data_IF_031110544384
#
_entry.id   IF_031110544384
#
_cell.length_a   1.000
_cell.length_b   1.000
_cell.length_c   1.000
_cell.angle_alpha   90.00
_cell.angle_beta   90.00
_cell.angle_gamma   90.00
#
_symmetry.space_group_name_H-M   'P 1'
#
loop_
_entity.id
_entity.type
_entity.pdbx_description
1 polymer ?
#
# COMPACT_ATOMS: atom_id res chain seq x y z
N UNK A 1 -28.35 -2.49 18.36
CA UNK A 1 -27.92 -0.98 18.06
C UNK A 1 -26.66 -0.62 19.01
N UNK A 2 -26.69 -0.10 20.14
CA UNK A 2 -26.49 0.11 21.32
C UNK A 2 -25.07 -1.19 21.23
N UNK A 3 -25.32 -2.38 21.55
CA UNK A 3 -24.21 -3.31 21.56
C UNK A 3 -23.17 -3.28 20.47
N UNK A 4 -23.79 -2.97 19.51
CA UNK A 4 -23.05 -3.16 18.33
C UNK A 4 -21.91 -2.34 17.96
N UNK A 5 -22.64 -0.54 18.44
CA UNK A 5 -21.78 0.38 18.73
C UNK A 5 -20.68 0.15 19.58
N UNK A 6 -21.21 -0.53 20.61
CA UNK A 6 -20.09 -1.12 21.75
C UNK A 6 -18.83 -2.34 21.09
N UNK A 7 -19.15 -3.16 20.91
CA UNK A 7 -18.50 -3.66 19.91
C UNK A 7 -17.68 -3.09 18.91
N UNK A 8 -18.00 -2.20 17.99
CA UNK A 8 -17.63 -1.46 16.87
C UNK A 8 -16.56 -0.67 17.59
N UNK A 9 -16.78 0.18 18.64
CA UNK A 9 -15.98 0.84 19.51
C UNK A 9 -14.74 0.12 20.03
N UNK A 10 -14.89 -0.74 20.93
CA UNK A 10 -13.72 -1.97 21.21
C UNK A 10 -12.98 -2.40 20.63
N UNK A 11 -13.23 -2.63 19.01
CA UNK A 11 -12.57 -2.96 17.83
C UNK A 11 -12.24 -1.79 16.81
N UNK A 12 -12.27 -0.85 17.11
CA UNK A 12 -11.79 0.42 16.46
C UNK A 12 -10.28 0.68 17.47
N UNK A 13 -10.57 0.47 18.85
CA UNK A 13 -9.35 0.99 19.62
C UNK A 13 -8.42 -0.39 19.70
N UNK A 14 -8.43 -0.98 18.56
CA UNK A 14 -7.31 -2.67 18.51
C UNK A 14 -7.37 -3.81 19.58
N UNK A 15 -8.44 -3.60 20.19
CA UNK A 15 -9.27 -4.85 20.45
C UNK A 15 -9.91 -5.76 20.07
N UNK A 16 -9.73 -6.42 19.02
CA UNK A 16 -10.13 -7.46 17.68
C UNK A 16 -10.68 -8.74 18.44
N UNK A 17 -10.16 -9.11 19.24
CA UNK A 17 -10.42 -10.15 20.36
C UNK A 17 -11.67 -10.36 21.44
N UNK A 18 -11.37 -8.68 21.69
CA UNK A 18 -12.64 -8.55 22.79
C UNK A 18 -13.88 -8.39 22.17
N UNK A 19 -13.76 -7.62 20.74
CA UNK A 19 -14.98 -7.65 20.01
C UNK A 19 -15.53 -8.90 19.75
N UNK A 20 -14.67 -10.20 19.50
CA UNK A 20 -15.50 -10.97 19.10
C UNK A 20 -16.13 -12.09 20.39
N UNK A 21 -15.65 -11.72 21.20
CA UNK A 21 -15.94 -12.31 22.54
C UNK A 21 -17.16 -11.40 23.04
N UNK A 22 -17.34 -10.03 22.77
CA UNK A 22 -18.63 -9.44 23.13
C UNK A 22 -19.91 -9.82 22.56
N UNK A 23 -19.74 -10.15 20.88
CA UNK A 23 -20.54 -10.43 20.05
C UNK A 23 -20.97 -12.01 20.58
N UNK A 24 -20.27 -12.82 20.74
CA UNK A 24 -20.48 -14.39 21.17
C UNK A 24 -21.66 -14.40 22.33
N UNK A 25 -20.88 -13.22 23.53
CA UNK A 25 -22.05 -13.49 24.29
C UNK A 25 -23.33 -12.68 24.46
N UNK A 26 -23.34 -11.58 23.28
CA UNK A 26 -24.71 -11.08 22.98
C UNK A 26 -25.61 -12.78 22.64
N UNK A 27 -24.87 -13.43 21.61
CA UNK A 27 -25.77 -15.05 21.38
C UNK A 27 -25.66 -15.83 22.46
N UNK A 28 -25.18 -15.86 23.51
CA UNK A 28 -25.40 -16.64 24.37
C UNK A 28 -26.54 -15.92 25.10
N UNK A 29 -26.59 -14.26 25.79
CA UNK A 29 -27.79 -14.13 26.28
C UNK A 29 -28.69 -14.28 25.07
N UNK A 30 -28.88 -13.73 24.22
CA UNK A 30 -30.44 -14.39 23.64
C UNK A 30 -30.83 -15.48 23.32
N UNK A 31 -29.99 -16.65 23.28
CA UNK A 31 -30.10 -18.11 23.67
C UNK A 31 -30.91 -18.61 24.92
N UNK A 32 -30.09 -17.74 26.12
CA UNK A 32 -30.59 -17.64 27.31
C UNK A 32 -31.69 -17.37 27.60
N UNK A 33 -32.14 -15.97 26.70
CA UNK A 33 -33.26 -15.51 27.05
C UNK A 33 -34.49 -16.11 26.59
N UNK A 34 -34.10 -16.52 25.45
CA UNK A 34 -35.27 -17.66 24.23
C UNK A 34 -35.47 -18.46 25.51
N UNK A 35 -34.53 -19.56 26.17
CA UNK A 35 -34.89 -20.76 26.69
C UNK A 35 -35.63 -20.57 28.15
N UNK A 36 -35.44 -18.89 28.89
CA UNK A 36 -35.67 -18.94 29.90
C UNK A 36 -37.32 -18.00 30.09
N UNK A 37 -38.11 -17.42 28.89
CA UNK A 37 -39.04 -17.47 28.79
C UNK A 37 -39.96 -18.37 28.05
N UNK A 38 -40.49 -19.55 28.79
CA UNK A 38 -41.55 -20.65 28.49
C UNK A 38 -42.27 -20.09 27.32
N UNK A 39 -42.47 -21.28 26.69
CA UNK A 39 -43.69 -21.35 25.58
C UNK A 39 -44.73 -20.32 26.13
N UNK A 40 -45.39 -19.48 25.25
CA UNK A 40 -46.50 -18.86 25.56
C UNK A 40 -47.66 -19.82 25.71
N UNK A 41 -48.69 -19.79 26.54
CA UNK A 41 -49.74 -21.05 27.23
C UNK A 41 -50.68 -21.67 26.09
N UNK A 42 -50.35 -20.88 24.62
CA UNK A 42 -50.95 -21.42 23.34
C UNK A 42 -50.21 -21.80 22.20
N UNK A 43 -49.68 -22.51 22.34
CA UNK A 43 -48.49 -24.00 21.92
C UNK A 43 -47.81 -23.16 20.38
N UNK A 44 -47.45 -22.06 20.58
CA UNK A 44 -46.64 -21.58 19.54
C UNK A 44 -45.35 -21.15 19.94
N UNK A 45 -44.12 -21.83 19.40
CA UNK A 45 -43.07 -21.96 18.98
C UNK A 45 -42.18 -20.52 18.20
N UNK A 46 -42.76 -19.66 19.09
CA UNK A 46 -42.21 -18.25 18.39
C UNK A 46 -40.63 -18.26 18.88
N UNK A 47 -40.16 -19.30 19.43
CA UNK A 47 -38.54 -19.64 19.95
C UNK A 47 -38.00 -20.18 18.42
N UNK A 48 -38.99 -21.10 17.92
CA UNK A 48 -37.59 -22.04 16.85
C UNK A 48 -37.27 -20.84 15.74
N UNK A 49 -38.20 -20.26 15.25
CA UNK A 49 -38.46 -19.51 13.94
C UNK A 49 -37.25 -18.12 13.73
N UNK A 50 -36.95 -17.69 15.49
CA UNK A 50 -36.00 -16.80 15.68
C UNK A 50 -34.67 -17.21 15.73
N UNK A 51 -35.18 -18.48 16.36
CA UNK A 51 -33.60 -19.38 15.87
C UNK A 51 -32.93 -19.54 14.88
N UNK A 52 -33.96 -19.96 14.32
CA UNK A 52 -33.59 -20.76 12.62
C UNK A 52 -33.26 -19.55 11.63
N UNK A 53 -33.46 -17.85 12.73
CA UNK A 53 -33.38 -17.29 11.52
C UNK A 53 -32.00 -16.53 12.07
N UNK A 54 -31.52 -16.09 13.56
CA UNK A 54 -30.68 -15.39 13.99
C UNK A 54 -29.36 -16.18 13.82
N UNK A 55 -29.27 -17.40 14.29
CA UNK A 55 -28.02 -18.40 13.98
C UNK A 55 -27.27 -18.19 12.72
N UNK A 56 -27.89 -18.49 11.44
CA UNK A 56 -26.76 -17.83 10.44
C UNK A 56 -26.25 -16.81 9.66
N UNK A 57 -27.19 -15.72 10.87
CA UNK A 57 -27.01 -14.37 10.25
C UNK A 57 -26.11 -14.10 11.34
N UNK A 58 -25.64 -14.28 12.27
CA UNK A 58 -25.04 -13.75 13.22
C UNK A 58 -23.81 -14.33 13.32
N UNK A 59 -23.39 -16.08 12.60
CA UNK A 59 -22.32 -16.70 12.44
C UNK A 59 -21.85 -16.08 10.90
N UNK A 60 -22.34 -15.63 10.22
CA UNK A 60 -22.12 -15.18 8.86
C UNK A 60 -21.21 -13.90 9.12
N UNK A 61 -22.47 -13.29 9.92
CA UNK A 61 -21.45 -11.47 9.94
C UNK A 61 -20.30 -11.51 10.52
N UNK A 62 -20.11 -12.64 11.55
CA UNK A 62 -18.98 -12.75 12.35
C UNK A 62 -17.66 -13.21 11.63
N UNK A 63 -18.01 -14.30 10.42
CA UNK A 63 -17.10 -14.71 9.63
C UNK A 63 -17.11 -14.00 8.28
N UNK A 64 -17.95 -13.24 8.05
CA UNK A 64 -17.91 -12.27 6.63
C UNK A 64 -17.08 -10.59 6.86
N UNK A 65 -17.32 -10.33 8.38
CA UNK A 65 -16.62 -8.75 7.95
C UNK A 65 -15.25 -9.47 9.46
N UNK A 66 -14.14 -9.69 9.04
CA UNK A 66 -12.77 -9.82 9.19
C UNK A 66 -12.13 -8.76 9.09
N UNK A 67 -11.72 -7.50 9.50
CA UNK A 67 -11.31 -6.66 9.28
C UNK A 67 -11.20 -5.31 9.55
N UNK A 68 -10.44 -3.90 8.71
CA UNK A 68 -11.54 -2.57 8.87
C UNK A 68 -12.76 -2.35 8.16
N UNK A 69 -13.18 -3.11 7.25
CA UNK A 69 -14.91 -3.32 6.82
C UNK A 69 -15.80 -3.81 8.02
N UNK A 70 -15.36 -3.81 9.21
CA UNK A 70 -16.04 -4.99 10.44
C UNK A 70 -17.28 -3.72 10.66
N UNK A 71 -17.51 -2.68 10.29
CA UNK A 71 -18.59 -1.23 10.68
C UNK A 71 -19.74 -1.83 9.76
N UNK A 72 -19.54 -1.96 8.53
CA UNK A 72 -20.75 -2.59 7.93
C UNK A 72 -21.45 -4.04 7.86
N UNK A 73 -20.72 -4.70 8.48
CA UNK A 73 -21.62 -5.83 9.38
C UNK A 73 -21.93 -5.39 10.41
N UNK A 74 -21.74 -4.92 11.07
CA UNK A 74 -22.57 -4.56 12.27
C UNK A 74 -23.63 -3.66 11.64
N UNK A 75 -23.83 -2.90 11.25
CA UNK A 75 -24.91 -2.27 10.50
C UNK A 75 -26.29 -2.93 9.65
N UNK A 76 -25.22 -4.20 9.29
CA UNK A 76 -26.36 -4.85 8.58
C UNK A 76 -26.55 -6.04 9.11
N UNK A 77 -26.31 -6.50 10.01
CA UNK A 77 -26.49 -7.54 11.27
C UNK A 77 -27.61 -6.89 11.98
N UNK A 78 -27.49 -5.93 12.57
CA UNK A 78 -28.95 -4.90 13.43
C UNK A 78 -29.59 -4.15 12.53
N UNK A 79 -29.41 -4.09 11.39
CA UNK A 79 -30.54 -3.87 9.92
C UNK A 79 -31.59 -5.16 10.02
N UNK A 80 -30.77 -6.48 10.32
CA UNK A 80 -31.55 -7.17 10.19
C UNK A 80 -31.98 -7.58 11.47
N UNK A 81 -31.54 -7.72 12.12
CA UNK A 81 -32.49 -8.09 13.72
C UNK A 81 -33.76 -7.18 14.04
N UNK A 82 -33.37 -5.55 12.98
CA UNK A 82 -34.32 -4.83 13.38
C UNK A 82 -35.66 -5.10 12.36
N UNK A 83 -35.31 -5.50 11.80
CA UNK A 83 -36.45 -5.93 10.63
C UNK A 83 -36.84 -7.48 11.02
N UNK A 84 -36.30 -8.57 11.59
CA UNK A 84 -36.93 -9.84 12.04
C UNK A 84 -37.93 -9.21 13.65
N UNK A 85 -37.49 -8.12 14.64
CA UNK A 85 -38.36 -8.03 15.55
C UNK A 85 -39.22 -7.39 15.08
N UNK A 86 -39.45 -6.53 13.80
CA UNK A 86 -40.73 -5.40 13.38
C UNK A 86 -41.43 -6.27 13.05
N UNK A 87 -41.07 -7.72 12.18
CA UNK A 87 -41.53 -8.95 11.71
C UNK A 87 -42.73 -9.49 13.20
N UNK A 88 -41.80 -9.55 14.21
CA UNK A 88 -42.51 -10.50 14.93
C UNK A 88 -43.40 -9.64 15.65
N UNK A 89 -43.16 -8.09 16.11
CA UNK A 89 -44.03 -7.19 16.30
C UNK A 89 -45.29 -7.11 15.66
N UNK A 90 -44.97 -6.87 14.16
CA UNK A 90 -46.24 -6.55 13.87
C UNK A 90 -47.22 -7.97 12.94
N UNK A 91 -46.68 -8.90 13.41
CA UNK A 91 -47.74 -10.01 12.94
C UNK A 91 -49.05 -10.09 13.05
N UNK A 92 -49.98 -10.20 12.33
CA UNK A 92 -51.19 -10.35 12.76
C UNK A 92 -52.00 -11.23 13.61
N UNK A 93 -51.35 -11.81 13.84
CA UNK A 93 -51.66 -13.66 14.61
C UNK A 93 -51.57 -12.69 16.28
N UNK A 94 -50.24 -12.39 16.34
CA UNK A 94 -50.27 -11.32 17.76
C UNK A 94 -51.49 -10.56 18.14
N UNK A 95 -51.75 -9.57 17.14
CA UNK A 95 -52.59 -8.73 17.19
C UNK A 95 -54.10 -9.37 17.50
N UNK A 96 -54.10 -10.27 17.27
CA UNK A 96 -55.69 -10.80 16.45
C UNK A 96 -56.23 -11.79 17.86
N UNK A 97 -55.49 -12.69 18.65
CA UNK A 97 -55.64 -13.98 19.27
C UNK A 97 -56.32 -14.82 18.34
N UNK A 98 -56.71 -14.73 16.76
CA UNK A 98 -57.16 -16.12 16.17
C UNK A 98 -56.50 -17.24 15.68
N UNK A 99 -57.08 -18.32 15.90
CA UNK A 99 -56.43 -19.57 15.34
C UNK A 99 -56.16 -19.40 14.04
N UNK A 100 -54.98 -19.80 13.06
CA UNK A 100 -55.10 -19.75 11.75
C UNK A 100 -55.68 -21.09 11.43
N UNK A 101 -56.50 -21.11 9.70
CA UNK A 101 -56.80 -22.31 9.99
C UNK A 101 -56.09 -22.70 9.11
N UNK A 102 -55.17 -23.96 9.58
CA UNK A 102 -54.04 -24.64 8.72
C UNK A 102 -54.50 -25.45 7.45
N UNK A 103 -54.61 -24.97 6.18
CA UNK A 103 -54.41 -25.82 5.23
C UNK A 103 -53.70 -26.46 4.83
N UNK A 104 -52.36 -26.81 5.45
CA UNK A 104 -51.89 -27.57 4.90
C UNK A 104 -50.62 -27.76 6.27
N UNK A 105 -50.95 -27.85 7.82
CA UNK A 105 -49.80 -27.92 8.30
C UNK A 105 -48.91 -27.23 8.68
N UNK A 106 -48.29 -26.51 7.65
CA UNK A 106 -47.71 -25.29 7.78
C UNK A 106 -47.95 -24.59 8.07
N UNK A 107 -47.69 -23.17 9.50
CA UNK A 107 -47.84 -21.93 9.40
C UNK A 107 -47.21 -21.14 8.58
N UNK A 108 -47.87 -20.17 8.23
CA UNK A 108 -47.35 -19.24 6.88
C UNK A 108 -46.44 -18.24 7.35
N UNK A 109 -46.03 -18.20 8.76
CA UNK A 109 -44.96 -17.61 9.95
C UNK A 109 -43.21 -18.53 9.63
N UNK A 110 -44.03 -19.68 9.52
CA UNK A 110 -42.64 -20.60 9.38
C UNK A 110 -42.37 -20.65 8.03
N UNK A 111 -43.06 -20.39 6.96
CA UNK A 111 -42.54 -20.46 5.65
C UNK A 111 -41.80 -18.91 5.75
N UNK A 112 -42.78 -17.79 6.35
CA UNK A 112 -41.60 -16.77 5.36
C UNK A 112 -40.35 -16.87 6.73
N UNK A 113 -40.25 -17.72 7.16
CA UNK A 113 -38.99 -17.31 8.10
C UNK A 113 -37.94 -18.15 7.61
N UNK A 114 -38.22 -19.25 7.11
CA UNK A 114 -37.80 -19.98 6.20
C UNK A 114 -36.97 -19.26 5.65
N UNK A 115 -37.58 -18.31 4.22
CA UNK A 115 -37.75 -17.77 3.35
C UNK A 115 -36.91 -16.56 3.61
N UNK A 116 -36.72 -16.32 4.40
CA UNK A 116 -36.09 -15.12 5.04
C UNK A 116 -34.64 -15.24 5.04
N UNK A 117 -34.55 -16.22 6.24
CA UNK A 117 -33.29 -17.25 6.20
C UNK A 117 -32.44 -17.82 5.03
N UNK A 118 -33.08 -17.87 4.45
CA UNK A 118 -32.54 -18.84 2.97
C UNK A 118 -31.87 -17.75 2.18
N UNK A 119 -33.11 -16.63 2.35
CA UNK A 119 -32.35 -15.19 1.47
C UNK A 119 -30.86 -14.49 2.37
N UNK A 120 -31.50 -14.24 3.78
CA UNK A 120 -29.78 -14.06 4.15
C UNK A 120 -28.56 -14.93 3.90
N UNK A 121 -29.02 -16.10 3.93
CA UNK A 121 -27.87 -17.25 4.35
C UNK A 121 -27.15 -16.82 2.44
N UNK A 122 -28.42 -16.74 1.50
CA UNK A 122 -27.54 -16.29 -0.14
C UNK A 122 -26.91 -15.19 0.01
N UNK A 123 -27.42 -14.45 0.62
CA UNK A 123 -26.51 -12.87 0.17
C UNK A 123 -25.43 -12.82 1.29
N UNK A 124 -25.09 -13.77 2.39
CA UNK A 124 -23.84 -13.96 2.71
C UNK A 124 -23.32 -14.58 2.25
N UNK A 125 -23.16 -16.02 1.56
CA UNK A 125 -22.66 -16.36 0.84
C UNK A 125 -21.96 -15.78 -0.59
N UNK A 126 -23.17 -15.12 -1.31
CA UNK A 126 -22.60 -14.07 -2.57
C UNK A 126 -21.41 -12.94 -2.08
N UNK A 127 -21.99 -12.76 -0.59
CA UNK A 127 -20.76 -11.63 -0.70
C UNK A 127 -19.52 -11.83 0.20
N UNK A 128 -19.35 -13.41 0.39
CA UNK A 128 -18.49 -13.96 0.95
C UNK A 128 -17.51 -14.29 -0.16
N UNK A 129 -18.49 -14.82 -1.19
CA UNK A 129 -17.56 -15.54 -2.35
C UNK A 129 -16.74 -14.62 -3.21
N UNK A 130 -18.43 -12.94 -3.39
CA UNK A 130 -17.41 -11.71 -4.08
C UNK A 130 -16.23 -11.06 -3.33
N UNK A 131 -16.09 -11.15 -2.02
CA UNK A 131 -15.13 -11.11 -1.27
C UNK A 131 -13.73 -11.87 -1.43
N UNK A 132 -13.86 -13.12 -1.23
CA UNK A 132 -12.79 -14.32 -1.59
C UNK A 132 -12.19 -14.07 -3.40
N UNK A 133 -12.89 -13.63 -4.27
CA UNK A 133 -12.46 -13.74 -5.53
C UNK A 133 -11.66 -12.15 -5.55
N UNK A 134 -12.25 -11.20 -4.82
CA UNK A 134 -11.62 -9.91 -5.02
C UNK A 134 -9.96 -10.25 -4.27
N UNK A 135 -9.97 -11.13 -2.83
CA UNK A 135 -8.52 -11.06 -2.27
C UNK A 135 -7.68 -12.21 -3.00
N UNK A 136 -8.34 -13.19 -4.14
CA UNK A 136 -7.46 -13.85 -4.81
C UNK A 136 -7.00 -13.32 -5.73
N UNK A 137 -7.88 -12.18 -6.75
CA UNK A 137 -6.98 -11.12 -7.57
C UNK A 137 -5.86 -10.76 -7.24
N UNK A 138 -6.47 -9.73 -5.93
CA UNK A 138 -5.27 -9.13 -5.50
C UNK A 138 -3.64 -9.83 -5.10
N UNK A 139 -4.24 -10.97 -4.15
CA UNK A 139 -3.10 -12.17 -4.40
C UNK A 139 -2.25 -12.64 -5.21
N UNK A 140 -3.07 -13.27 -6.71
CA UNK A 140 -2.65 -13.56 -7.74
C UNK A 140 -1.96 -12.32 -8.51
N UNK A 141 -2.31 -10.98 -8.40
CA UNK A 141 -1.06 -9.77 -8.52
C UNK A 141 -0.29 -9.79 -7.51
N UNK A 142 -0.67 -9.58 -6.68
CA UNK A 142 0.76 -9.60 -5.78
C UNK A 142 1.90 -10.81 -5.57
N UNK A 143 1.88 -12.36 -5.89
CA UNK A 143 2.72 -13.10 -6.58
C UNK A 143 3.31 -12.96 -7.69
N UNK A 144 2.15 -12.40 -9.09
CA UNK A 144 2.96 -12.30 -10.11
C UNK A 144 3.69 -11.00 -10.31
N UNK A 145 3.02 -9.76 -9.59
CA UNK A 145 4.74 -9.00 -9.07
C UNK A 145 6.28 -9.59 -8.22
N UNK A 146 5.61 -10.26 -7.74
CA UNK A 146 6.97 -10.89 -7.14
C UNK A 146 7.82 -12.21 -7.78
N UNK A 147 7.34 -12.80 -8.40
CA UNK A 147 8.17 -13.42 -9.63
C UNK A 147 8.77 -12.75 -10.31
N UNK A 148 7.99 -11.67 -10.96
CA UNK A 148 8.66 -10.84 -11.72
C UNK A 148 9.81 -10.45 -11.46
N UNK A 149 9.11 -9.62 -10.02
CA UNK A 149 10.61 -9.27 -9.25
C UNK A 149 11.77 -10.16 -8.51
N UNK A 150 11.84 -11.23 -8.86
CA UNK A 150 12.68 -12.51 -8.37
C UNK A 150 13.38 -12.31 -10.17
N UNK A 151 12.40 -12.58 -10.83
CA UNK A 151 13.10 -12.86 -12.01
C UNK A 151 14.04 -12.13 -12.45
N UNK A 152 13.37 -10.69 -12.53
CA UNK A 152 14.57 -9.19 -13.28
C UNK A 152 15.60 -9.40 -11.98
N UNK A 153 15.57 -9.26 -10.73
CA UNK A 153 16.31 -8.95 -10.00
C UNK A 153 17.37 -10.10 -10.13
N UNK A 154 17.26 -11.26 -10.57
CA UNK A 154 18.20 -12.51 -10.61
C UNK A 154 19.10 -12.33 -12.36
N UNK A 155 18.46 -11.85 -13.17
CA UNK A 155 19.02 -11.50 -14.21
C UNK A 155 19.51 -10.49 -14.32
N UNK A 156 19.49 -9.28 -13.56
CA UNK A 156 20.41 -7.83 -13.47
C UNK A 156 21.78 -7.98 -12.22
N UNK A 157 21.77 -9.03 -11.72
CA UNK A 157 22.61 -9.69 -10.44
C UNK A 157 23.60 -10.26 -11.65
N UNK A 158 22.76 -11.01 -12.20
CA UNK A 158 23.80 -12.36 -13.22
C UNK A 158 24.56 -11.30 -14.21
N UNK A 159 24.19 -10.39 -14.88
CA UNK A 159 24.99 -10.04 -15.76
C UNK A 159 26.05 -9.18 -15.74
N UNK A 160 26.47 -8.04 -14.50
CA UNK A 160 27.54 -7.84 -14.25
C UNK A 160 28.40 -8.47 -13.15
N UNK A 161 27.76 -10.08 -12.90
CA UNK A 161 28.81 -11.40 -12.51
C UNK A 161 29.61 -12.08 -13.50
N UNK A 162 28.79 -11.97 -14.53
CA UNK A 162 29.47 -12.95 -15.88
C UNK A 162 30.18 -12.08 -16.37
N UNK A 163 30.16 -10.26 -16.45
CA UNK A 163 30.63 -9.31 -16.92
C UNK A 163 32.14 -9.48 -16.03
N UNK A 164 31.90 -9.49 -14.77
CA UNK A 164 33.53 -9.39 -13.70
C UNK A 164 33.91 -10.71 -14.49
N UNK A 165 33.45 -12.15 -14.40
CA UNK A 165 34.42 -13.27 -14.30
C UNK A 165 34.79 -13.21 -15.71
N UNK A 166 34.25 -12.46 -16.46
CA UNK A 166 34.68 -12.98 -18.11
C UNK A 166 36.24 -11.71 -18.19
N UNK A 167 35.79 -10.21 -17.68
CA UNK A 167 37.21 -9.54 -17.47
C UNK A 167 38.24 -10.04 -16.41
N UNK A 168 37.76 -11.03 -15.74
CA UNK A 168 39.22 -11.84 -14.75
C UNK A 168 39.42 -12.53 -15.25
N UNK A 169 38.83 -13.45 -16.10
CA UNK A 169 39.31 -14.62 -17.23
C UNK A 169 40.45 -14.02 -17.93
N UNK A 170 40.19 -12.81 -18.93
CA UNK A 170 40.92 -12.12 -19.69
C UNK A 170 42.15 -11.64 -19.01
N UNK A 171 42.02 -11.02 -18.06
CA UNK A 171 43.25 -11.01 -17.29
C UNK A 171 44.54 -11.67 -17.08
N UNK A 172 44.00 -12.99 -16.47
CA UNK A 172 44.85 -13.87 -16.52
C UNK A 172 45.58 -14.29 -17.86
N UNK A 173 44.52 -14.70 -18.78
CA UNK A 173 45.37 -14.91 -20.01
C UNK A 173 46.41 -13.89 -20.60
N UNK A 174 46.32 -12.18 -20.85
CA UNK A 174 47.13 -10.99 -20.33
C UNK A 174 48.51 -11.00 -19.48
N UNK A 175 48.68 -11.68 -18.65
CA UNK A 175 49.29 -11.38 -17.62
C UNK A 175 50.71 -10.32 -18.26
N UNK A 176 51.38 -10.20 -19.10
CA UNK A 176 52.48 -9.70 -19.50
C UNK A 176 51.95 -8.21 -20.08
N UNK A 177 50.62 -8.54 -20.37
CA UNK A 177 50.01 -6.72 -20.77
C UNK A 177 49.89 -5.92 -19.58
N UNK A 178 50.88 -4.96 -19.23
CA UNK A 178 50.05 -5.00 -17.49
C UNK A 178 49.30 -3.83 -17.70
N UNK A 179 48.86 -2.87 -18.63
CA UNK A 179 48.07 -1.53 -19.10
C UNK A 179 46.92 -2.53 -19.12
N UNK A 180 46.69 -3.40 -20.22
CA UNK A 180 45.63 -4.01 -20.07
C UNK A 180 44.97 -4.73 -18.89
N UNK A 181 45.52 -5.14 -18.57
CA UNK A 181 45.35 -5.90 -16.95
C UNK A 181 44.66 -4.70 -16.18
N UNK A 182 45.49 -4.08 -15.91
CA UNK A 182 44.98 -2.64 -15.42
C UNK A 182 43.38 -2.25 -15.41
N UNK A 183 43.86 -2.08 -16.78
CA UNK A 183 42.41 -1.67 -17.64
C UNK A 183 41.04 -2.62 -17.29
N UNK A 184 40.73 -4.15 -17.37
CA UNK A 184 40.13 -4.78 -17.24
C UNK A 184 39.84 -4.90 -15.63
N UNK A 185 40.79 -5.07 -14.88
CA UNK A 185 40.73 -4.94 -13.40
C UNK A 185 39.65 -3.34 -13.17
N UNK A 186 39.99 -2.21 -13.56
CA UNK A 186 39.14 -1.37 -13.33
C UNK A 186 37.56 -1.45 -13.90
N UNK A 187 37.65 -2.26 -14.84
CA UNK A 187 36.23 -2.40 -15.59
C UNK A 187 35.59 -3.15 -14.63
N UNK A 188 36.27 -4.38 -13.59
CA UNK A 188 35.75 -5.35 -13.30
C UNK A 188 35.43 -4.97 -12.07
N UNK A 189 36.35 -3.41 -11.36
CA UNK A 189 35.71 -2.69 -10.59
C UNK A 189 34.59 -2.20 -10.22
N UNK A 190 34.34 -1.46 -11.77
CA UNK A 190 32.74 -0.64 -11.95
C UNK A 190 31.90 -1.85 -12.00
N UNK A 191 31.54 -3.14 -12.65
CA UNK A 191 30.61 -3.74 -12.73
C UNK A 191 30.35 -4.31 -11.27
N UNK A 192 31.25 -4.76 -9.88
CA UNK A 192 31.44 -4.29 -8.76
C UNK A 192 30.00 -3.69 -8.19
N UNK A 193 30.82 -2.34 -8.64
CA UNK A 193 29.70 -1.33 -7.87
C UNK A 193 28.46 -0.79 -8.49
N UNK A 194 28.61 -1.42 -9.24
CA UNK A 194 27.22 -1.33 -10.07
C UNK A 194 26.24 -2.18 -9.71
N UNK A 195 26.67 -3.72 -9.35
CA UNK A 195 26.40 -4.65 -8.74
C UNK A 195 25.83 -4.55 -6.77
N UNK A 196 26.77 -3.41 -6.35
CA UNK A 196 26.33 -2.83 -4.99
C UNK A 196 25.38 -1.92 -4.71
N UNK A 197 25.04 -1.01 -5.55
CA UNK A 197 24.17 -0.09 -5.88
C UNK A 197 22.95 -0.88 -6.35
N UNK A 198 22.39 -1.99 -7.17
CA UNK A 198 21.54 -3.06 -7.37
C UNK A 198 21.17 -3.61 -6.12
N UNK A 199 21.73 -4.19 -4.98
CA UNK A 199 21.63 -4.55 -3.72
C UNK A 199 21.14 -3.82 -2.87
N UNK A 200 21.60 -2.53 -3.10
CA UNK A 200 21.25 -0.90 -2.05
C UNK A 200 19.88 -1.21 -2.24
N UNK A 201 19.57 -1.06 -3.87
CA UNK A 201 17.90 -0.43 -3.80
C UNK A 201 17.06 -1.85 -3.80
N UNK A 202 17.45 -2.94 -3.95
CA UNK A 202 16.75 -4.03 -3.65
C UNK A 202 16.44 -3.79 -1.97
N UNK A 203 17.42 -3.77 -1.04
CA UNK A 203 17.23 -3.67 0.22
C UNK A 203 16.59 -2.21 0.92
N UNK A 204 16.53 -0.96 -0.20
CA UNK A 204 15.75 0.11 0.00
C UNK A 204 14.32 -0.61 0.08
N UNK A 205 13.75 -1.09 -1.21
CA UNK A 205 12.91 -1.27 -1.29
C UNK A 205 11.83 -2.52 -0.31
N UNK A 206 12.88 -3.36 0.12
CA UNK A 206 12.61 -4.32 1.27
C UNK A 206 12.24 -3.46 2.34
N UNK A 207 13.49 -2.36 2.87
CA UNK A 207 13.02 -1.80 4.47
C UNK A 207 11.42 -0.94 4.02
N UNK A 208 11.75 -0.12 2.70
CA UNK A 208 10.41 0.63 2.70
C UNK A 208 8.71 -0.51 3.05
N UNK A 209 8.93 -1.43 3.16
CA UNK A 209 7.59 -2.24 2.43
C UNK A 209 7.20 -3.06 4.10
N UNK A 210 8.60 -2.93 4.94
CA UNK A 210 8.36 -3.49 6.20
C UNK A 210 8.07 -2.50 7.06
N UNK A 211 9.13 -1.52 7.42
CA UNK A 211 8.97 -0.63 7.73
C UNK A 211 7.91 0.53 7.95
N UNK A 212 7.20 1.03 9.36
CA UNK A 212 6.32 2.29 9.64
C UNK A 212 7.15 3.54 9.12
N UNK A 213 6.42 4.62 9.37
CA UNK A 213 7.18 5.52 9.04
C UNK A 213 7.68 6.15 10.16
N UNK A 214 9.39 6.72 10.04
CA UNK A 214 10.35 7.06 11.19
C UNK A 214 9.99 8.70 10.83
N UNK A 215 9.28 9.57 11.51
CA UNK A 215 9.58 10.92 11.96
C UNK A 215 10.66 11.25 13.16
N UNK A 216 11.57 12.55 12.53
CA UNK A 216 12.47 12.67 12.86
C UNK A 216 12.27 14.46 12.07
N UNK A 217 13.41 15.27 13.32
CA UNK A 217 13.57 16.61 12.75
C UNK A 217 14.91 16.63 12.11
N UNK A 218 15.21 17.17 11.03
CA UNK A 218 16.23 17.41 10.26
C UNK A 218 16.04 18.81 8.92
N UNK A 219 17.57 19.15 9.49
CA UNK A 219 17.97 19.69 7.76
C UNK A 219 17.94 19.37 6.45
N UNK A 220 16.80 20.05 5.90
CA UNK A 220 17.22 19.38 4.54
C UNK A 220 18.80 20.10 3.66
N UNK A 221 19.46 20.59 4.21
CA UNK A 221 20.50 21.05 3.40
C UNK A 221 21.37 19.93 3.79
N UNK A 222 21.27 19.67 5.10
CA UNK A 222 22.53 18.13 5.33
C UNK A 222 22.02 17.02 4.18
N UNK A 223 21.02 16.83 4.44
CA UNK A 223 20.87 15.75 3.21
C UNK A 223 21.02 16.08 1.76
N UNK A 224 21.01 17.50 1.48
CA UNK A 224 21.66 17.74 -0.13
C UNK A 224 22.89 17.50 0.32
N UNK A 225 23.56 17.66 1.14
CA UNK A 225 25.08 18.04 1.50
C UNK A 225 26.05 16.27 1.31
N UNK A 226 25.25 15.55 1.95
CA UNK A 226 25.70 14.44 1.98
C UNK A 226 25.43 13.30 1.05
N UNK A 227 24.53 14.24 -0.19
CA UNK A 227 24.07 13.74 -1.27
C UNK A 227 25.15 13.75 -2.46
N UNK A 228 25.24 15.35 -2.57
CA UNK A 228 26.42 15.51 -3.61
C UNK A 228 27.85 15.10 -3.19
N UNK A 229 28.43 15.07 -2.05
CA UNK A 229 29.38 14.54 -1.47
C UNK A 229 29.45 12.89 -1.83
N UNK A 230 28.25 12.11 -1.55
CA UNK A 230 28.50 10.94 -1.75
C UNK A 230 28.79 10.68 -3.39
N UNK A 231 28.32 11.46 -4.37
CA UNK A 231 28.24 11.26 -5.47
C UNK A 231 28.86 12.55 -6.14
N UNK A 232 30.14 12.52 -5.36
CA UNK A 232 30.83 13.22 -6.16
C UNK A 232 30.53 14.31 -7.17
N UNK A 233 29.44 15.25 -6.48
CA UNK A 233 28.97 16.43 -7.60
C UNK A 233 29.86 17.37 -7.61
N UNK A 234 30.72 18.18 -7.80
CA UNK A 234 31.39 19.42 -8.57
C UNK A 234 31.09 19.93 -9.72
N UNK A 235 31.00 21.47 -9.10
CA UNK A 235 30.73 22.61 -10.34
C UNK A 235 31.50 22.11 -11.37
N UNK A 236 31.19 22.45 -12.57
CA UNK A 236 32.38 22.39 -13.77
C UNK A 236 31.92 23.47 -14.47
N UNK A 237 33.15 23.66 -15.64
CA UNK A 237 32.36 24.62 -16.86
C UNK A 237 31.15 24.36 -17.85
N UNK A 238 30.75 22.81 -17.93
CA UNK A 238 29.81 22.26 -18.11
C UNK A 238 28.53 21.91 -17.45
N UNK A 239 28.88 21.90 -16.21
CA UNK A 239 27.77 21.32 -15.31
C UNK A 239 27.81 22.04 -13.89
N UNK A 240 26.18 22.43 -13.78
CA UNK A 240 25.95 23.16 -12.27
C UNK A 240 25.36 22.66 -11.71
N UNK A 241 25.35 22.56 -10.36
CA UNK A 241 24.33 22.00 -9.27
C UNK A 241 23.66 23.42 -8.59
N UNK A 242 22.56 23.75 -8.76
CA UNK A 242 21.98 24.91 -8.51
C UNK A 242 20.96 24.50 -7.28
N UNK A 243 21.06 25.08 -5.91
CA UNK A 243 20.01 25.30 -5.30
C UNK A 243 19.37 26.04 -4.57
N UNK A 244 18.12 26.24 -4.59
CA UNK A 244 17.20 27.50 -4.03
C UNK A 244 16.38 26.79 -2.78
N UNK A 245 16.47 27.90 -1.69
CA UNK A 245 15.75 27.77 -1.09
C UNK A 245 14.81 28.80 -0.26
N UNK A 246 13.01 28.55 -0.54
CA UNK A 246 12.37 29.46 -0.13
C UNK A 246 11.27 29.30 1.41
N UNK A 247 12.03 29.39 2.32
CA UNK A 247 11.26 29.14 3.61
C UNK A 247 12.69 28.51 4.53
N UNK A 248 12.55 28.16 5.33
CA UNK A 248 12.88 27.07 6.73
C UNK A 248 13.28 26.06 6.32
N UNK A 249 14.40 25.55 6.85
CA UNK A 249 14.57 23.88 5.85
C UNK A 249 14.79 23.10 6.86
N UNK A 250 14.05 23.34 8.04
CA UNK A 250 14.47 22.25 9.08
C UNK A 250 12.83 21.91 8.89
N UNK A 251 12.93 20.22 8.73
CA UNK A 251 11.75 19.71 8.32
C UNK A 251 11.79 18.59 9.34
N UNK A 252 10.42 18.21 9.46
CA UNK A 252 9.72 17.23 10.42
C UNK A 252 9.20 16.09 9.19
N UNK A 253 10.40 14.75 9.42
CA UNK A 253 9.53 14.10 8.18
C UNK A 253 10.44 12.30 8.41
N UNK A 254 10.32 11.84 7.39
CA UNK A 254 11.13 11.10 7.65
C UNK A 254 12.43 10.62 6.81
N UNK A 255 13.16 10.71 7.63
CA UNK A 255 14.83 11.65 6.94
C UNK A 255 15.29 10.22 6.25
N UNK A 256 15.07 8.90 6.22
CA UNK A 256 15.72 8.17 5.53
C UNK A 256 15.17 7.54 3.98
N UNK A 257 13.70 7.85 4.01
CA UNK A 257 12.94 7.95 3.10
C UNK A 257 13.52 9.27 1.89
N UNK A 258 13.51 10.20 2.80
CA UNK A 258 12.99 11.62 1.71
C UNK A 258 14.87 11.82 1.20
N UNK A 259 15.84 11.41 2.09
CA UNK A 259 17.11 10.88 1.26
C UNK A 259 17.73 9.80 0.21
N UNK A 260 16.44 8.96 0.37
CA UNK A 260 16.48 7.59 -0.60
C UNK A 260 16.03 8.68 -1.91
N UNK A 261 14.50 9.35 -1.83
CA UNK A 261 14.09 9.79 -2.82
C UNK A 261 15.03 11.02 -3.39
N UNK A 262 15.42 11.78 -2.71
CA UNK A 262 16.64 12.40 -3.54
C UNK A 262 17.52 11.93 -4.13
N UNK A 263 18.57 11.39 -3.12
CA UNK A 263 19.54 10.58 -4.67
C UNK A 263 18.88 10.23 -5.69
N UNK A 264 17.80 9.26 -5.27
CA UNK A 264 17.39 8.61 -6.77
C UNK A 264 16.93 9.83 -7.72
N UNK A 265 16.64 11.15 -7.53
CA UNK A 265 16.39 11.92 -8.33
C UNK A 265 17.04 12.80 -8.34
N UNK A 266 18.22 12.81 -8.04
CA UNK A 266 19.65 13.66 -8.23
C UNK A 266 20.21 12.63 -9.13
N UNK A 267 20.39 11.77 -8.88
CA UNK A 267 21.59 10.61 -9.63
C UNK A 267 20.88 10.44 -11.19
N UNK A 268 19.51 10.38 -10.95
CA UNK A 268 18.85 10.06 -12.43
C UNK A 268 19.38 11.54 -13.54
N UNK A 269 19.08 12.64 -12.35
CA UNK A 269 19.38 13.70 -13.19
C UNK A 269 20.85 14.22 -13.81
N UNK A 270 21.70 13.68 -13.12
CA UNK A 270 23.26 13.90 -13.29
C UNK A 270 23.29 12.60 -14.81
N UNK A 271 23.21 11.55 -14.74
CA UNK A 271 23.10 10.16 -15.22
C UNK A 271 22.63 10.71 -16.69
N UNK A 272 21.27 11.17 -16.84
CA UNK A 272 21.08 11.39 -17.95
C UNK A 272 20.98 13.05 -18.58
N UNK A 273 22.37 13.44 -17.81
CA UNK A 273 22.32 14.86 -18.90
C UNK A 273 23.23 14.49 -20.05
N UNK A 274 22.91 15.47 -21.12
CA UNK A 274 23.71 15.66 -22.32
C UNK A 274 24.94 15.87 -21.70
N UNK A 275 26.06 15.07 -22.03
CA UNK A 275 27.41 15.21 -22.05
C UNK A 275 28.14 16.12 -22.44
N UNK A 276 28.05 16.13 -23.90
CA UNK A 276 28.41 17.17 -24.84
C UNK A 276 27.64 18.92 -25.00
N UNK A 277 26.86 19.26 -23.81
CA UNK A 277 26.26 20.33 -23.43
C UNK A 277 26.72 21.11 -22.98
N UNK A 278 27.17 22.19 -23.39
CA UNK A 278 27.57 23.45 -22.44
C UNK A 278 26.67 23.89 -21.51
N UNK A 279 26.95 24.00 -20.27
CA UNK A 279 25.33 24.65 -19.23
C UNK A 279 24.63 23.64 -19.18
N UNK A 280 24.79 22.20 -18.98
CA UNK A 280 23.99 21.04 -18.05
C UNK A 280 23.85 21.30 -16.95
N UNK A 281 22.58 21.41 -16.21
CA UNK A 281 22.67 21.72 -14.74
C UNK A 281 20.94 20.87 -14.19
N UNK A 282 21.87 20.37 -12.98
CA UNK A 282 20.32 19.99 -12.00
C UNK A 282 20.35 21.70 -11.15
N UNK A 283 18.69 21.74 -11.14
CA UNK A 283 18.39 22.48 -9.96
C UNK A 283 17.35 21.91 -8.88
N UNK A 284 17.53 22.15 -7.66
CA UNK A 284 16.73 21.70 -6.74
C UNK A 284 15.88 22.73 -6.20
N UNK A 285 14.64 23.42 -6.05
CA UNK A 285 13.97 23.90 -5.22
C UNK A 285 13.02 23.61 -4.29
N UNK A 286 13.66 24.57 -3.13
CA UNK A 286 12.71 23.74 -1.87
C UNK A 286 11.55 24.91 -1.62
N UNK A 287 10.58 24.79 -1.45
CA UNK A 287 9.37 25.80 -1.15
C UNK A 287 8.86 25.36 0.57
N UNK A 288 8.93 26.46 0.91
CA UNK A 288 8.17 25.86 2.72
C UNK A 288 6.51 26.76 2.41
N UNK A 289 5.54 26.35 2.59
CA UNK A 289 4.27 27.23 2.78
C UNK A 289 3.26 26.68 4.24
N UNK A 290 3.42 27.40 4.91
CA UNK A 290 2.92 26.84 6.09
C UNK A 290 3.25 25.32 6.74
N UNK A 291 2.58 25.22 6.94
CA UNK A 291 3.14 23.25 7.25
C UNK A 291 3.01 22.33 5.89
N UNK A 292 3.53 22.57 4.93
CA UNK A 292 3.64 22.18 3.98
C UNK A 292 4.60 22.29 2.94
N UNK A 293 5.46 21.49 2.66
CA UNK A 293 6.59 21.46 1.75
C UNK A 293 6.66 21.13 0.46
N UNK A 294 6.89 21.70 -0.52
CA UNK A 294 7.50 20.83 -1.85
C UNK A 294 8.74 21.05 -1.85
N UNK A 295 9.13 20.13 -2.79
CA UNK A 295 11.35 19.80 -3.51
C UNK A 295 10.44 19.64 -5.09
N UNK A 296 11.18 20.34 -5.71
CA UNK A 296 11.28 20.25 -7.29
C UNK A 296 13.11 19.95 -7.41
N UNK A 297 12.98 18.51 -8.47
CA UNK A 297 14.65 18.40 -9.10
C UNK A 297 14.40 18.45 -10.56
N UNK A 298 14.80 19.37 -11.18
CA UNK A 298 14.85 19.64 -12.04
C UNK A 298 16.56 19.72 -12.93
N UNK A 299 16.19 18.90 -15.01
CA UNK A 299 17.36 19.00 -14.97
C UNK A 299 17.15 19.64 -16.78
N UNK A 300 18.53 19.94 -17.68
CA UNK A 300 17.92 20.45 -19.01
C UNK A 300 18.64 19.33 -19.98
N UNK A 301 18.54 17.73 -19.21
CA UNK A 301 18.82 16.45 -19.85
C UNK A 301 18.34 15.80 -21.03
N UNK A 302 18.30 14.56 -21.33
CA UNK A 302 17.52 14.13 -22.66
C UNK A 302 16.36 13.98 -22.73
N UNK A 303 15.42 14.01 -21.58
CA UNK A 303 14.34 14.11 -20.87
C UNK A 303 13.38 12.55 -21.34
N UNK A 304 12.37 12.51 -21.22
CA UNK A 304 11.33 11.64 -21.12
C UNK A 304 10.49 11.90 -22.28
N UNK A 305 10.62 10.65 -23.52
CA UNK A 305 9.79 10.12 -24.14
C UNK A 305 8.24 10.42 -24.05
N UNK A 306 7.06 11.14 -24.61
CA UNK A 306 5.55 10.98 -24.38
C UNK A 306 5.00 9.59 -23.96
N UNK A 307 6.03 8.52 -24.87
CA UNK A 307 5.01 6.95 -24.91
C UNK A 307 5.45 6.78 -23.58
N UNK A 308 6.82 7.20 -23.19
CA UNK A 308 7.32 6.61 -21.59
C UNK A 308 6.89 6.82 -20.55
N UNK A 309 5.90 7.93 -20.73
CA UNK A 309 5.62 8.74 -19.28
C UNK A 309 4.55 8.22 -18.25
N UNK A 310 4.13 7.36 -19.06
CA UNK A 310 3.12 6.75 -17.73
C UNK A 310 4.04 5.25 -17.41
N UNK A 311 5.05 4.49 -17.89
CA UNK A 311 5.92 3.33 -17.70
C UNK A 311 7.06 3.76 -16.83
N UNK A 312 7.66 4.96 -16.75
CA UNK A 312 8.84 5.33 -16.10
C UNK A 312 8.37 5.02 -14.67
N UNK A 313 7.07 5.17 -13.79
CA UNK A 313 7.07 4.62 -13.06
C UNK A 313 6.73 3.10 -12.23
N UNK A 314 6.72 2.01 -13.67
CA UNK A 314 6.49 0.94 -13.53
C UNK A 314 7.81 -0.09 -12.92
N UNK A 315 7.47 -0.79 -12.18
CA UNK A 315 8.96 -1.93 -11.80
C UNK A 315 9.80 -2.11 -12.82
N UNK A 316 10.89 -1.57 -12.85
CA UNK A 316 12.08 -2.31 -13.83
C UNK A 316 12.05 -1.78 -15.46
N UNK A 317 11.24 -0.60 -15.40
CA UNK A 317 11.11 -0.17 -16.79
C UNK A 317 12.32 0.80 -16.73
N UNK A 318 12.80 1.07 -18.37
CA UNK A 318 13.76 1.28 -18.48
C UNK A 318 13.10 2.29 -19.50
N UNK A 319 12.92 3.53 -19.81
CA UNK A 319 13.24 4.46 -21.16
C UNK A 319 13.81 4.12 -22.49
N UNK A 320 14.95 3.45 -22.02
CA UNK A 320 16.22 3.51 -23.04
C UNK A 320 16.92 1.81 -22.77
N UNK A 321 17.44 0.82 -22.86
CA UNK A 321 18.26 0.20 -22.78
C UNK A 321 20.16 0.24 -22.86
N UNK A 322 20.02 1.32 -23.29
CA UNK A 322 21.28 2.20 -23.35
C UNK A 322 21.88 2.56 -21.99
N UNK A 323 21.17 2.90 -20.96
CA UNK A 323 21.01 3.90 -20.26
C UNK A 323 21.32 2.94 -19.13
N UNK A 324 22.30 3.28 -17.92
CA UNK A 324 22.70 3.04 -16.66
C UNK A 324 21.67 2.85 -15.81
N UNK A 325 21.51 1.74 -14.62
CA UNK A 325 20.83 1.90 -14.16
C UNK A 325 19.69 0.41 -13.80
N UNK A 326 19.04 -0.01 -12.81
CA UNK A 326 17.74 -1.23 -12.78
C UNK A 326 16.34 -0.96 -13.30
N UNK A 327 16.16 0.35 -13.10
CA UNK A 327 14.44 1.19 -13.47
C UNK A 327 14.22 0.76 -11.91
N UNK A 328 14.30 0.66 -10.95
CA UNK A 328 13.71 0.48 -9.58
C UNK A 328 13.84 2.00 -9.55
N UNK A 329 14.62 2.74 -9.23
CA UNK A 329 15.04 4.53 -9.10
C UNK A 329 13.26 5.05 -8.66
N UNK A 330 12.79 5.12 -10.08
CA UNK A 330 11.74 5.99 -9.66
C UNK A 330 10.49 5.04 -9.31
N UNK A 331 10.25 3.86 -9.44
CA UNK A 331 9.37 2.62 -9.13
C UNK A 331 9.28 3.04 -7.11
N UNK A 332 10.97 2.91 -6.50
CA UNK A 332 11.14 3.59 -5.87
C UNK A 332 10.59 4.39 -4.95
N UNK A 333 10.91 5.70 -5.56
CA UNK A 333 10.48 7.02 -5.23
C UNK A 333 8.82 6.97 -5.61
N UNK A 334 8.19 6.40 -6.01
CA UNK A 334 7.14 6.42 -6.29
C UNK A 334 6.03 5.73 -4.93
N UNK A 335 6.42 4.54 -4.65
CA UNK A 335 6.26 3.70 -3.56
C UNK A 335 6.48 4.47 -2.26
N UNK A 336 7.78 5.35 -1.91
CA UNK A 336 7.94 5.60 -0.72
C UNK A 336 7.33 7.38 -0.75
N UNK A 337 6.50 7.84 -1.72
CA UNK A 337 6.00 9.00 -1.52
C UNK A 337 4.53 8.98 -1.65
N UNK A 338 4.34 7.76 -2.08
CA UNK A 338 2.68 7.48 -1.65
C UNK A 338 2.49 7.07 0.18
N UNK A 339 3.16 5.96 0.44
CA UNK A 339 3.39 5.80 1.75
C UNK A 339 3.41 7.22 2.52
N UNK A 340 4.22 7.76 2.65
CA UNK A 340 4.48 9.12 3.24
C UNK A 340 3.11 10.04 3.00
N UNK A 341 2.62 10.01 2.00
CA UNK A 341 1.01 10.63 1.94
C UNK A 341 1.41 11.75 0.88
N UNK A 342 2.62 12.05 0.01
CA UNK A 342 2.86 12.81 -1.00
C UNK A 342 2.23 12.97 -2.22
N UNK A 343 2.08 14.27 -2.39
CA UNK A 343 1.34 14.63 -3.69
C UNK A 343 2.94 14.73 -4.69
N UNK A 344 2.45 13.97 -5.93
CA UNK A 344 4.03 14.18 -6.79
C UNK A 344 3.54 14.33 -7.85
N UNK A 345 4.23 15.12 -8.85
CA UNK A 345 4.10 15.15 -10.52
C UNK A 345 5.66 15.07 -11.43
N UNK A 346 5.93 14.34 -12.17
CA UNK A 346 6.61 14.31 -13.05
C UNK A 346 6.21 15.16 -14.58
N UNK A 347 7.10 15.97 -15.19
CA UNK A 347 6.80 16.62 -15.86
C UNK A 347 8.24 16.92 -17.02
N UNK A 348 8.07 16.23 -18.16
CA UNK A 348 9.17 15.90 -19.21
C UNK A 348 8.96 16.25 -20.75
N UNK A 349 9.73 16.71 -21.23
CA UNK A 349 9.94 17.02 -23.09
C UNK A 349 11.64 16.13 -23.25
N UNK A 350 11.53 15.32 -24.27
CA UNK A 350 12.50 14.09 -24.71
C UNK A 350 12.90 15.43 -25.25
N UNK A 351 14.44 15.49 -25.30
CA UNK A 351 15.65 16.82 -25.60
C UNK A 351 15.35 17.87 -24.91
N UNK A 352 14.32 18.20 -23.72
CA UNK A 352 14.53 19.65 -23.02
C UNK A 352 14.99 19.35 -21.47
N UNK A 353 14.77 17.56 -20.98
CA UNK A 353 14.61 17.75 -19.96
C UNK A 353 13.89 17.38 -18.99
N UNK A 354 13.76 17.06 -17.37
CA UNK A 354 12.61 16.29 -17.00
C UNK A 354 12.48 17.61 -15.80
N UNK A 355 11.55 17.50 -14.81
CA UNK A 355 11.03 18.26 -13.74
C UNK A 355 10.38 17.02 -12.70
N UNK A 356 10.94 16.89 -11.36
CA UNK A 356 10.44 15.97 -10.64
C UNK A 356 9.94 17.05 -9.29
N UNK A 357 8.13 17.32 -9.08
CA UNK A 357 8.01 17.82 -7.73
C UNK A 357 7.05 16.83 -6.86
N UNK A 358 7.96 16.72 -5.93
CA UNK A 358 6.67 16.45 -5.10
C UNK A 358 6.47 17.24 -3.62
N UNK A 359 4.94 17.14 -2.95
CA UNK A 359 4.70 17.79 -1.39
C UNK A 359 4.25 17.10 -0.67
N UNK A 360 4.60 17.08 0.98
CA UNK A 360 4.35 17.27 1.78
C UNK A 360 3.54 17.33 2.94
N UNK A 361 2.94 17.16 3.66
CA UNK A 361 2.50 17.76 4.84
C UNK A 361 3.43 17.33 5.72
N UNK A 362 4.07 18.09 6.69
CA UNK A 362 4.91 18.13 8.06
C UNK A 362 4.09 17.38 9.10
N UNK A 363 4.48 16.58 9.28
CA UNK A 363 3.88 15.69 10.78
C UNK A 363 3.54 16.62 11.59
N UNK A 364 2.90 17.10 12.68
CA UNK A 364 2.38 17.65 13.83
C UNK A 364 3.88 17.21 14.94
N UNK A 365 4.51 18.56 14.81
CA UNK A 365 5.66 17.71 15.61
C UNK A 365 4.45 17.52 17.18
N UNK A 366 5.03 16.66 17.83
CA UNK A 366 4.46 16.06 18.81
C UNK A 366 5.10 16.53 20.04
N UNK A 367 6.91 17.45 19.32
CA UNK A 367 6.82 18.20 20.96
C UNK A 367 6.73 19.43 21.11
N UNK A 368 5.94 20.17 20.10
CA UNK A 368 5.30 21.22 20.15
C UNK A 368 3.97 21.87 21.49
N UNK A 369 3.19 20.43 21.79
CA UNK A 369 2.53 20.50 22.55
C UNK A 369 2.78 19.53 23.91
#
# INVERSE_FOLDING_TARGET
FVFSCLAYIIQYKGYAFYSKIFNLSQLIIILALMFYFPASPYGIHANDSVLAFYIPVSVGTLIAFQGKENKYGYIFSDLILLVSLTLIVFDPHYLTNQPVATLTGISYDLLYNIIGAAIATFVEVAYILALNNRLNESLSKANHELDNFVYIVSHDLRSPLLLTKGLLDISKLKVEEKEEVLKYLNLAGKSINNLDDIIKEILAYSRNSRTGLQHETFDLQSIIKDIKDGLEIKDSPTFSFLEEYNGDTLIYSDKGRLHTILRNLITNAVEYRKKETIGAFVKLVFTRTGNRFAITVSDNGQGIASKSMEKVFDMFYRATSAAPGTGLGLYICKEMLEKMGAEFKLDSTEGQGTSFTFSLEQAPNVASL
#
